data_IF_569089459833
#
_entry.id   IF_569089459833
#
_cell.length_a   1.000
_cell.length_b   1.000
_cell.length_c   1.000
_cell.angle_alpha   90.00
_cell.angle_beta   90.00
_cell.angle_gamma   90.00
#
_symmetry.space_group_name_H-M   'P 1'
#
loop_
_entity.id
_entity.type
_entity.pdbx_description
1 polymer ?
#
# COMPACT_ATOMS: atom_id res chain seq x y z
N UNK A 1 1.39 2.54 -32.43
CA UNK A 1 0.67 3.39 -31.01
C UNK A 1 1.38 2.86 -29.91
N UNK A 2 2.87 3.04 -29.29
CA UNK A 2 3.28 2.72 -28.08
C UNK A 2 2.00 2.44 -26.62
N UNK A 3 2.71 1.55 -26.33
CA UNK A 3 1.78 1.56 -24.69
C UNK A 3 1.60 2.48 -23.79
N UNK A 4 2.79 3.40 -23.96
CA UNK A 4 2.88 4.36 -23.18
C UNK A 4 1.77 5.66 -23.85
N UNK A 5 1.73 5.67 -24.71
CA UNK A 5 0.19 6.63 -25.20
C UNK A 5 -0.88 6.60 -24.75
N UNK A 6 -1.19 5.52 -24.14
CA UNK A 6 -2.62 4.73 -23.40
C UNK A 6 -3.27 5.18 -22.52
N UNK A 7 -3.98 6.18 -22.42
CA UNK A 7 -4.58 6.15 -21.43
C UNK A 7 -4.82 5.10 -20.07
N UNK A 8 -4.72 4.68 -18.58
CA UNK A 8 -5.04 3.92 -17.82
C UNK A 8 -5.84 4.37 -16.92
N UNK A 9 -6.34 3.23 -16.15
CA UNK A 9 -7.95 3.72 -15.31
C UNK A 9 -6.57 3.33 -13.90
N UNK A 10 -5.61 3.29 -14.03
CA UNK A 10 -4.63 2.68 -13.08
C UNK A 10 -4.00 4.23 -12.38
N UNK A 11 -3.71 4.96 -13.49
CA UNK A 11 -3.12 6.28 -13.50
C UNK A 11 -4.24 7.28 -13.32
N UNK A 12 -5.62 7.19 -13.00
CA UNK A 12 -6.42 8.09 -13.70
C UNK A 12 -7.01 8.89 -14.82
N UNK A 13 -7.01 7.95 -15.41
CA UNK A 13 -6.95 7.91 -17.35
C UNK A 13 -5.92 8.62 -17.97
N UNK A 14 -4.50 9.03 -17.46
CA UNK A 14 -3.41 9.51 -17.79
C UNK A 14 -2.80 8.55 -18.56
N UNK A 15 -1.81 8.73 -19.51
CA UNK A 15 -1.37 7.93 -20.11
C UNK A 15 -0.09 8.26 -19.31
N UNK A 16 1.00 6.68 -19.21
CA UNK A 16 2.09 6.39 -18.25
C UNK A 16 3.15 7.56 -19.15
N UNK A 17 3.17 8.25 -20.21
CA UNK A 17 4.22 9.51 -20.48
C UNK A 17 3.74 10.55 -19.67
N UNK A 18 2.41 11.15 -19.32
CA UNK A 18 1.71 12.44 -19.11
C UNK A 18 1.87 12.30 -17.62
N UNK A 19 1.91 10.54 -16.96
CA UNK A 19 2.36 10.48 -15.26
C UNK A 19 3.68 10.39 -14.99
N UNK A 20 4.57 10.07 -15.87
CA UNK A 20 5.78 10.27 -15.80
C UNK A 20 6.43 11.65 -15.96
N UNK A 21 5.58 12.28 -16.50
CA UNK A 21 6.46 13.99 -17.30
C UNK A 21 5.99 14.67 -15.98
N UNK A 22 4.77 14.92 -15.35
CA UNK A 22 4.16 15.41 -14.73
C UNK A 22 4.28 15.37 -12.71
N UNK A 23 4.07 14.01 -12.72
CA UNK A 23 3.48 13.46 -11.21
C UNK A 23 5.06 12.72 -11.11
N UNK A 24 5.23 11.70 -11.74
CA UNK A 24 6.96 10.70 -10.84
C UNK A 24 7.63 11.38 -10.39
N UNK A 25 7.61 11.03 -9.26
CA UNK A 25 8.76 11.86 -8.23
C UNK A 25 9.17 13.76 -8.44
N UNK A 26 7.72 13.81 -8.52
CA UNK A 26 7.37 15.27 -8.43
C UNK A 26 6.46 16.22 -7.39
N UNK A 27 5.46 15.29 -7.17
CA UNK A 27 4.45 15.81 -6.99
C UNK A 27 3.05 14.58 -6.46
N UNK A 28 2.36 14.27 -5.24
CA UNK A 28 1.64 13.66 -5.20
C UNK A 28 0.29 13.66 -5.93
N UNK A 29 -0.37 12.90 -6.49
CA UNK A 29 -1.17 12.54 -6.92
C UNK A 29 -2.52 11.44 -6.08
N UNK A 30 -3.68 11.72 -5.70
CA UNK A 30 -4.84 11.08 -5.24
C UNK A 30 -5.48 10.93 -6.70
N UNK A 31 -5.44 9.77 -7.17
CA UNK A 31 -6.21 8.77 -8.41
C UNK A 31 -7.57 8.29 -7.57
N UNK A 32 -8.27 8.77 -7.63
CA UNK A 32 -10.41 7.98 -7.04
C UNK A 32 -10.24 7.06 -8.12
N UNK A 33 -10.59 5.85 -7.26
CA UNK A 33 -11.00 4.57 -8.18
C UNK A 33 -10.02 4.19 -9.36
N UNK A 34 -9.02 3.81 -8.73
CA UNK A 34 -7.68 3.44 -9.24
C UNK A 34 -7.87 1.94 -9.72
N UNK A 35 -8.18 1.45 -9.20
CA UNK A 35 -8.79 -0.24 -8.74
C UNK A 35 -10.60 -0.13 -9.05
N UNK A 36 -11.39 -0.22 -9.98
CA UNK A 36 -12.67 -0.22 -9.59
C UNK A 36 -13.05 -1.78 -9.12
N UNK A 37 -14.00 -1.78 -8.00
CA UNK A 37 -14.67 -2.94 -7.68
C UNK A 37 -13.26 -4.11 -6.71
N UNK A 38 -12.23 -3.26 -6.49
CA UNK A 38 -11.44 -3.85 -5.40
C UNK A 38 -11.83 -4.82 -4.75
N UNK A 39 -11.07 -5.41 -4.92
CA UNK A 39 -11.67 -6.80 -3.46
C UNK A 39 -9.86 -7.33 -2.70
N UNK A 40 -9.63 -6.97 -1.78
CA UNK A 40 -8.35 -7.73 -1.41
C UNK A 40 -7.88 -9.03 -1.32
N UNK A 41 -6.69 -9.45 -1.77
CA UNK A 41 -6.18 -10.59 -1.88
C UNK A 41 -5.80 -11.50 -0.68
N UNK A 42 -5.78 -10.77 0.53
CA UNK A 42 -5.41 -11.19 1.85
C UNK A 42 -6.62 -10.92 2.93
N UNK A 43 -7.10 -11.58 3.56
CA UNK A 43 -8.01 -11.52 4.54
C UNK A 43 -7.27 -10.89 6.07
N UNK A 44 -7.63 -10.42 6.82
CA UNK A 44 -7.14 -9.72 8.16
C UNK A 44 -6.17 -10.82 8.93
N UNK A 45 -7.02 -11.86 8.48
CA UNK A 45 -6.76 -13.31 9.94
C UNK A 45 -5.51 -13.98 9.56
N UNK A 46 -5.34 -13.78 8.00
CA UNK A 46 -4.41 -14.27 6.92
C UNK A 46 -3.22 -13.18 6.64
N UNK A 47 -3.35 -12.38 7.39
CA UNK A 47 -2.40 -10.88 7.31
C UNK A 47 -1.99 -11.30 8.62
N UNK A 48 -2.58 -11.43 9.40
CA UNK A 48 -2.07 -11.71 10.87
C UNK A 48 -1.24 -12.84 11.30
N UNK A 49 -1.63 -13.75 10.97
CA UNK A 49 -1.46 -15.08 10.70
C UNK A 49 0.50 -15.25 9.63
N UNK A 50 0.60 -14.35 9.02
CA UNK A 50 2.08 -14.03 8.10
C UNK A 50 2.58 -13.07 9.21
N UNK A 51 1.99 -12.27 9.95
CA UNK A 51 3.25 -11.42 10.98
C UNK A 51 3.57 -11.85 11.91
N UNK A 52 3.19 -13.75 12.27
CA UNK A 52 3.95 -14.66 12.98
C UNK A 52 5.05 -15.10 12.74
N UNK A 53 5.29 -15.57 11.16
CA UNK A 53 5.97 -15.64 10.54
C UNK A 53 7.50 -15.86 10.56
N UNK A 54 8.61 -16.58 10.96
CA UNK A 54 9.50 -16.33 10.92
C UNK A 54 10.19 -15.49 9.86
N UNK A 55 11.14 -14.12 9.45
CA UNK A 55 11.04 -13.88 8.12
C UNK A 55 10.71 -13.05 7.59
N UNK A 56 9.25 -12.92 8.24
CA UNK A 56 8.42 -11.54 8.05
C UNK A 56 8.73 -10.38 8.57
N UNK A 57 9.04 -9.41 7.92
CA UNK A 57 9.30 -8.05 8.50
C UNK A 57 8.15 -7.67 8.89
N UNK A 58 7.37 -7.51 10.28
CA UNK A 58 6.09 -7.01 10.80
C UNK A 58 6.19 -6.33 11.95
N UNK A 59 5.12 -5.13 12.17
CA UNK A 59 5.35 -4.10 12.64
C UNK A 59 3.59 -3.97 13.35
N UNK A 60 3.67 -3.73 14.28
CA UNK A 60 2.71 -2.99 15.43
C UNK A 60 2.58 -1.64 15.57
N UNK A 61 1.92 -0.72 15.55
CA UNK A 61 2.48 0.85 15.69
C UNK A 61 0.62 1.01 17.12
N UNK A 62 0.88 1.60 17.82
CA UNK A 62 -0.51 1.47 18.86
C UNK A 62 -0.11 3.51 19.24
N UNK A 63 -1.37 3.93 18.95
CA UNK A 63 -1.29 5.68 19.53
C UNK A 63 -1.47 5.29 21.17
N UNK A 64 -2.25 4.64 21.71
CA UNK A 64 -1.87 4.03 23.17
C UNK A 64 -1.58 3.24 23.41
N UNK A 65 -0.22 2.49 23.15
CA UNK A 65 0.27 1.40 23.90
C UNK A 65 0.59 1.08 25.59
N UNK A 66 0.64 0.14 25.68
CA UNK A 66 1.04 -0.55 27.20
C UNK A 66 2.92 0.51 27.60
N UNK A 67 3.22 0.88 26.90
CA UNK A 67 4.62 1.62 27.80
C UNK A 67 4.64 3.22 27.25
N UNK A 68 3.08 3.64 26.49
CA UNK A 68 2.81 5.14 26.39
C UNK A 68 2.61 5.24 24.77
N UNK A 69 2.52 6.34 24.50
CA UNK A 69 1.75 7.19 23.29
C UNK A 69 2.84 6.57 21.98
N UNK A 70 2.33 5.71 20.81
CA UNK A 70 3.00 5.67 19.58
C UNK A 70 4.36 4.26 20.20
N UNK A 71 3.37 3.38 20.54
CA UNK A 71 4.43 2.21 20.96
C UNK A 71 4.82 1.28 19.41
N UNK A 72 5.58 0.94 19.00
CA UNK A 72 5.86 0.08 18.22
C UNK A 72 6.29 -1.01 18.78
N UNK A 73 6.10 -2.20 18.53
CA UNK A 73 6.54 -3.63 18.36
C UNK A 73 6.88 -4.38 17.03
N UNK A 74 8.04 -4.71 16.78
CA UNK A 74 8.41 -6.00 15.98
C UNK A 74 7.92 -7.06 15.81
N UNK A 75 7.30 -7.98 15.09
CA UNK A 75 7.34 -9.06 14.61
C UNK A 75 8.98 -9.94 15.04
N UNK A 76 8.47 -11.48 14.27
CA UNK A 76 7.63 -12.06 14.41
C UNK A 76 7.02 -11.72 15.43
N UNK A 77 5.32 -11.92 15.71
CA UNK A 77 4.22 -11.90 17.26
C UNK A 77 4.12 -13.34 17.45
N UNK A 78 4.91 -13.62 18.44
CA UNK A 78 3.73 -14.85 19.62
C UNK A 78 2.75 -14.76 19.94
N UNK A 79 2.07 -15.49 19.50
CA UNK A 79 0.22 -15.99 19.77
C UNK A 79 0.22 -15.52 21.72
#
# INVERSE_FOLDING_TARGET
MSHHDKPLTLLGDLTPADFLANYWQQKPLLIRGAIPDFVSPIDPDELAGLACEPGVEARLVEENGPDGPWQVSHGPFDD
#
